data_IF_480501955330
#
_entry.id   IF_480501955330
#
_cell.length_a   1.000
_cell.length_b   1.000
_cell.length_c   1.000
_cell.angle_alpha   90.00
_cell.angle_beta   90.00
_cell.angle_gamma   90.00
#
_symmetry.space_group_name_H-M   'P 1'
#
loop_
_entity.id
_entity.type
_entity.pdbx_description
1 polymer ?
#
# COMPACT_ATOMS: atom_id res chain seq x y z
N UNK A 1 13.97 -1.64 -7.84
CA UNK A 1 12.50 -1.96 -7.35
C UNK A 1 11.86 -0.70 -6.25
N UNK A 2 10.72 -0.14 -6.48
CA UNK A 2 9.84 0.71 -5.17
C UNK A 2 9.33 -0.08 -4.62
N UNK A 3 9.21 0.11 -3.14
CA UNK A 3 8.99 -0.56 -2.04
C UNK A 3 7.82 0.40 -1.27
N UNK A 4 6.39 0.32 -1.16
CA UNK A 4 5.83 0.82 -0.72
C UNK A 4 4.87 -0.06 0.84
N UNK A 5 4.87 0.39 1.86
CA UNK A 5 3.68 -0.20 3.11
C UNK A 5 3.54 0.33 3.76
N UNK A 6 2.63 0.07 4.83
CA UNK A 6 1.89 0.84 5.66
C UNK A 6 2.59 0.30 6.97
N UNK A 7 3.62 -0.08 7.03
CA UNK A 7 4.44 -0.07 8.46
C UNK A 7 5.99 -1.38 8.06
N UNK A 8 6.45 -1.36 9.23
CA UNK A 8 7.73 -1.95 9.49
C UNK A 8 8.37 -3.47 8.35
N UNK A 9 7.51 -3.85 7.63
CA UNK A 9 7.60 -4.95 7.23
C UNK A 9 8.32 -4.11 5.70
N UNK A 10 8.61 -2.77 5.34
CA UNK A 10 9.26 -2.25 4.53
C UNK A 10 10.87 -2.82 4.66
N UNK A 11 10.93 -2.53 5.36
CA UNK A 11 12.57 -2.79 6.09
C UNK A 11 12.91 -4.52 5.45
N UNK A 12 11.95 -5.28 5.91
CA UNK A 12 12.44 -6.90 5.59
C UNK A 12 12.27 -6.85 4.46
N UNK A 13 11.16 -6.42 3.75
CA UNK A 13 11.42 -6.93 2.16
C UNK A 13 12.47 -6.32 1.43
N UNK A 14 13.09 -5.30 2.17
CA UNK A 14 14.51 -4.57 1.19
C UNK A 14 15.30 -5.80 1.88
N UNK A 15 15.34 -6.19 2.76
CA UNK A 15 16.16 -6.99 3.43
C UNK A 15 16.72 -8.38 3.04
N UNK A 16 15.60 -9.01 2.15
CA UNK A 16 14.90 -10.08 1.85
C UNK A 16 15.60 -9.93 0.48
N UNK A 17 15.36 -9.11 -0.46
CA UNK A 17 15.29 -8.69 -1.53
C UNK A 17 17.21 -8.37 -1.43
N UNK A 18 17.75 -7.75 -0.69
CA UNK A 18 18.71 -7.56 -1.18
C UNK A 18 20.23 -9.02 -0.60
N UNK A 19 19.08 -9.68 0.08
CA UNK A 19 19.45 -11.77 0.04
C UNK A 19 19.21 -12.48 -1.37
N UNK A 20 18.83 -11.75 -2.06
CA UNK A 20 18.42 -12.42 -3.46
C UNK A 20 17.20 -12.97 -3.28
N UNK A 21 16.20 -12.91 -2.44
CA UNK A 21 14.99 -13.64 -1.98
C UNK A 21 13.67 -12.77 -2.56
N UNK A 22 12.87 -13.13 -2.56
CA UNK A 22 11.28 -12.96 -3.13
C UNK A 22 10.60 -11.96 -2.07
N UNK A 23 10.19 -10.45 -2.88
CA UNK A 23 8.92 -9.85 -1.71
C UNK A 23 7.45 -10.90 -1.11
N UNK A 24 7.08 -12.09 -2.02
CA UNK A 24 6.45 -12.88 -1.34
C UNK A 24 7.31 -13.80 0.15
N UNK A 25 8.58 -13.65 -0.06
CA UNK A 25 9.71 -14.82 1.05
C UNK A 25 9.57 -13.72 2.26
N UNK A 26 9.39 -12.76 2.07
CA UNK A 26 9.80 -11.56 3.30
C UNK A 26 8.25 -11.21 3.82
N UNK A 27 7.34 -11.61 3.26
CA UNK A 27 5.58 -11.40 3.80
C UNK A 27 5.59 -12.56 4.53
N UNK A 28 6.14 -14.05 3.91
CA UNK A 28 5.71 -15.49 4.79
C UNK A 28 6.38 -15.11 5.94
N UNK A 29 7.39 -14.29 6.35
CA UNK A 29 7.93 -14.18 7.86
C UNK A 29 7.08 -13.06 8.55
N UNK A 30 5.86 -12.30 8.31
CA UNK A 30 4.86 -11.79 8.77
C UNK A 30 3.53 -12.25 8.75
N UNK A 31 3.15 -11.07 10.09
CA UNK A 31 1.94 -11.64 9.96
C UNK A 31 0.70 -9.98 9.91
N UNK A 32 -0.16 -9.73 10.58
CA UNK A 32 -1.17 -8.61 10.60
C UNK A 32 -0.66 -7.98 11.48
N UNK A 33 -0.69 -6.60 12.15
CA UNK A 33 -0.22 -6.01 12.79
C UNK A 33 0.11 -6.40 14.49
N UNK A 34 0.51 -6.93 15.34
CA UNK A 34 0.08 -7.71 16.75
C UNK A 34 -0.67 -6.20 17.97
N UNK A 35 -1.70 -5.93 16.84
CA UNK A 35 -2.48 -4.47 17.57
C UNK A 35 -4.21 -5.09 18.79
N UNK A 36 -3.85 -6.11 19.22
CA UNK A 36 -5.44 -6.43 19.57
C UNK A 36 -6.02 -5.68 20.24
N UNK A 37 -7.50 -5.32 20.29
CA UNK A 37 -8.56 -6.24 18.94
C UNK A 37 -8.63 -6.16 17.83
N UNK A 38 -7.63 -4.87 17.27
CA UNK A 38 -7.92 -4.75 16.03
C UNK A 38 -7.69 -5.21 14.74
N UNK A 39 -5.89 -6.65 15.14
CA UNK A 39 -4.99 -7.04 13.90
C UNK A 39 -5.02 -5.98 12.69
N UNK A 40 -4.67 -5.27 12.74
CA UNK A 40 -4.33 -4.02 11.61
C UNK A 40 -4.16 -4.92 10.46
N UNK A 41 -4.56 -4.70 9.30
CA UNK A 41 -3.77 -5.68 8.05
C UNK A 41 -2.66 -4.90 7.55
N UNK A 42 -1.63 -5.61 7.44
CA UNK A 42 -0.74 -5.22 6.82
C UNK A 42 -0.12 -5.18 5.15
N UNK A 43 -0.32 -4.23 4.37
CA UNK A 43 -0.91 -4.18 3.33
C UNK A 43 0.61 -3.43 2.70
N UNK A 44 0.88 -3.89 1.41
CA UNK A 44 2.63 -3.97 0.55
C UNK A 44 2.07 -3.76 -0.94
N UNK A 45 3.13 -3.24 -1.44
CA UNK A 45 3.40 -2.72 -2.12
C UNK A 45 4.79 -2.78 -3.08
N UNK A 46 5.08 -3.14 -4.46
CA UNK A 46 6.19 -3.70 -4.61
C UNK A 46 6.03 -2.90 -6.40
N UNK A 47 6.76 -2.02 -6.43
CA UNK A 47 7.01 -1.67 -8.28
C UNK A 47 8.21 -2.06 -8.85
N UNK A 48 8.43 -2.53 -10.03
CA UNK A 48 9.53 -2.97 -10.56
C UNK A 48 9.50 -1.68 -11.76
N UNK A 49 11.34 -1.03 -11.64
CA UNK A 49 11.32 0.41 -12.37
C UNK A 49 11.88 -0.14 -13.50
N UNK A 50 12.03 -1.72 -14.05
CA UNK A 50 12.13 -1.78 -15.52
C UNK A 50 11.27 -1.88 -16.73
N UNK A 51 9.97 -2.71 -15.82
CA UNK A 51 9.18 -2.67 -16.80
C UNK A 51 7.69 -2.26 -16.04
N UNK A 52 7.96 -1.50 -14.98
CA UNK A 52 6.37 -1.17 -14.68
C UNK A 52 5.28 -2.37 -13.87
N UNK A 53 6.00 -3.26 -14.03
CA UNK A 53 4.81 -4.03 -13.34
C UNK A 53 5.04 -4.15 -11.68
N UNK A 54 3.92 -5.01 -11.47
CA UNK A 54 3.84 -4.23 -9.49
C UNK A 54 3.22 -5.45 -9.37
N UNK A 55 3.37 -5.85 -7.44
CA UNK A 55 2.99 -6.64 -7.10
C UNK A 55 2.15 -6.05 -5.28
N UNK A 56 1.06 -6.30 -4.97
CA UNK A 56 0.41 -5.96 -3.91
C UNK A 56 0.42 -7.17 -3.23
N UNK A 57 0.04 -6.92 -1.71
CA UNK A 57 -0.06 -7.73 -1.19
C UNK A 57 -0.96 -7.11 0.21
N UNK A 58 -1.74 -8.13 0.88
CA UNK A 58 -2.67 -8.40 2.18
C UNK A 58 -2.00 -9.04 3.24
N UNK A 59 -1.88 -8.88 4.78
CA UNK A 59 -1.72 -9.61 5.47
C UNK A 59 -3.08 -9.22 6.25
N UNK A 60 -3.60 -10.39 6.50
CA UNK A 60 -5.06 -10.38 7.30
C UNK A 60 -5.48 -10.95 8.33
N UNK A 61 -6.47 -11.03 9.41
CA UNK A 61 -6.78 -12.08 10.25
C UNK A 61 -8.26 -12.35 9.74
N UNK A 62 -8.17 -13.56 9.63
CA UNK A 62 -9.28 -14.29 8.96
C UNK A 62 -10.75 -14.57 10.49
N UNK A 63 -10.39 -14.65 11.34
CA UNK A 63 -11.27 -15.39 12.05
C UNK A 63 -11.78 -14.44 13.28
N UNK A 64 -11.30 -12.96 13.51
CA UNK A 64 -11.16 -12.11 14.35
C UNK A 64 -10.71 -12.43 15.72
N UNK A 65 -9.73 -13.42 15.77
CA UNK A 65 -9.09 -13.92 17.20
C UNK A 65 -7.89 -13.51 17.01
N UNK A 66 -6.83 -13.18 16.04
CA UNK A 66 -6.06 -12.70 15.84
C UNK A 66 -5.19 -14.44 15.72
N UNK A 67 -5.85 -15.44 15.39
CA UNK A 67 -5.19 -16.81 15.51
C UNK A 67 -4.42 -17.11 13.67
N UNK A 68 -5.82 -16.66 13.15
CA UNK A 68 -5.59 -17.36 11.36
C UNK A 68 -5.10 -16.23 10.55
N UNK A 69 -3.99 -15.92 10.04
CA UNK A 69 -3.34 -14.80 9.05
C UNK A 69 -3.58 -15.39 7.85
N UNK A 70 -4.44 -15.16 7.06
CA UNK A 70 -4.74 -15.15 5.79
C UNK A 70 -3.51 -14.22 4.88
N UNK A 71 -2.53 -14.59 3.54
CA UNK A 71 -2.03 -13.91 2.95
C UNK A 71 -2.27 -13.88 1.30
N UNK A 72 -2.11 -12.93 1.14
CA UNK A 72 -2.96 -12.54 -0.65
C UNK A 72 -1.90 -12.08 -1.46
N UNK A 73 -1.43 -12.57 -2.18
CA UNK A 73 -0.56 -11.71 -3.44
C UNK A 73 -1.55 -11.42 -4.90
N UNK A 74 -1.16 -10.55 -5.02
CA UNK A 74 -1.98 -9.92 -6.69
C UNK A 74 -0.68 -9.13 -7.59
N UNK A 75 -0.41 -9.98 -8.43
CA UNK A 75 0.48 -9.23 -10.00
C UNK A 75 -0.29 -8.57 -11.01
N UNK A 76 0.77 -7.39 -11.03
CA UNK A 76 0.16 -6.52 -12.35
C UNK A 76 1.19 -5.67 -13.57
N UNK A 77 0.80 -6.46 -14.61
CA UNK A 77 1.80 -6.24 -15.70
C UNK A 77 1.47 -4.24 -15.60
N UNK A 78 2.05 -3.55 -16.03
CA UNK A 78 1.96 -2.23 -16.28
C UNK A 78 0.94 -2.05 -17.75
N UNK A 79 -0.09 -1.25 -16.87
CA UNK A 79 -1.15 -0.84 -18.16
C UNK A 79 -0.94 0.77 -17.86
N UNK A 80 -0.72 1.79 -18.72
CA UNK A 80 -0.99 2.86 -19.05
C UNK A 80 -2.20 3.94 -18.59
N UNK A 81 -2.07 4.84 -17.52
CA UNK A 81 -3.39 5.11 -17.24
C UNK A 81 -4.06 4.63 -16.45
N UNK A 82 -3.10 3.02 -15.56
CA UNK A 82 -4.10 2.59 -14.99
C UNK A 82 -3.72 1.80 -13.75
N UNK A 83 -4.15 1.66 -12.65
CA UNK A 83 -3.13 0.98 -11.24
C UNK A 83 -4.29 0.62 -10.28
N UNK A 84 -4.03 -0.31 -9.21
CA UNK A 84 -4.90 -0.38 -8.59
C UNK A 84 -4.72 0.04 -7.11
N UNK A 85 -5.58 0.13 -6.13
CA UNK A 85 -5.61 0.25 -5.09
C UNK A 85 -5.72 -0.75 -4.10
N UNK A 86 -5.07 -0.46 -2.96
CA UNK A 86 -5.57 -1.47 -1.80
C UNK A 86 -5.22 -0.68 -0.43
N UNK A 87 -6.23 -1.39 0.53
CA UNK A 87 -6.54 0.28 2.05
C UNK A 87 -6.85 -1.67 3.02
N UNK A 88 -6.77 -0.61 4.48
CA UNK A 88 -6.52 -2.12 5.62
C UNK A 88 -8.18 -2.11 5.82
N UNK A 89 -8.75 -0.98 5.68
CA UNK A 89 -10.19 -1.47 6.18
C UNK A 89 -11.32 -1.43 4.88
N UNK A 90 -12.35 -2.00 4.82
CA UNK A 90 -13.67 -1.73 4.25
C UNK A 90 -14.34 -0.32 4.19
N UNK A 91 -14.68 -0.06 6.08
CA UNK A 91 -15.00 1.16 6.59
C UNK A 91 -14.74 1.43 8.40
N UNK A 92 -15.39 2.04 8.28
CA UNK A 92 -14.93 2.57 9.75
C UNK A 92 -16.08 1.88 10.94
N UNK A 93 -16.99 0.46 10.58
CA UNK A 93 -17.58 0.08 11.73
C UNK A 93 -16.66 -0.84 13.20
N UNK A 94 -17.04 -0.77 13.92
CA UNK A 94 -16.70 -1.19 15.27
C UNK A 94 -17.07 -3.08 15.55
N UNK A 95 -16.81 -4.49 14.99
CA UNK A 95 -15.13 -4.15 14.62
C UNK A 95 -15.15 -3.57 13.49
N UNK A 96 -13.39 -2.83 13.15
CA UNK A 96 -13.13 -2.64 11.96
C UNK A 96 -12.86 -3.65 10.91
N UNK A 97 -13.61 -3.54 9.61
CA UNK A 97 -13.49 -4.76 8.66
C UNK A 97 -12.47 -4.68 7.84
N UNK A 98 -12.16 -5.66 7.81
CA UNK A 98 -10.52 -5.40 7.07
C UNK A 98 -11.23 -5.78 5.50
N UNK A 99 -10.61 -5.23 4.34
CA UNK A 99 -10.95 -5.09 2.95
C UNK A 99 -10.78 -6.53 2.76
N UNK A 100 -12.15 -6.88 1.80
CA UNK A 100 -12.47 -7.66 0.68
C UNK A 100 -12.42 -7.47 -0.41
N UNK A 101 -11.68 -8.73 -1.11
CA UNK A 101 -11.57 -8.97 -2.57
C UNK A 101 -10.34 -8.56 -3.27
N UNK A 102 -10.43 -8.24 -4.44
CA UNK A 102 -9.72 -7.92 -5.66
C UNK A 102 -9.18 -6.47 -5.26
N UNK A 103 -7.84 -6.22 -5.36
CA UNK A 103 -7.70 -4.95 -5.48
C UNK A 103 -8.53 -3.88 -6.13
N UNK A 104 -9.03 -3.05 -6.32
CA UNK A 104 -9.64 -1.67 -6.72
C UNK A 104 -9.06 -1.26 -8.04
N UNK A 105 -9.26 -1.63 -9.25
CA UNK A 105 -8.91 -0.50 -10.70
C UNK A 105 -8.91 0.68 -10.31
N UNK A 106 -8.11 1.72 -10.86
CA UNK A 106 -8.28 3.20 -10.97
C UNK A 106 -7.47 3.76 -12.13
N UNK A 107 -8.21 5.06 -12.47
CA UNK A 107 -7.27 5.71 -13.73
C UNK A 107 -6.37 6.63 -12.91
N UNK A 108 -5.26 6.51 -13.11
CA UNK A 108 -4.15 7.44 -12.87
C UNK A 108 -4.31 9.05 -14.08
N UNK A 109 -4.87 9.90 -13.25
CA UNK A 109 -4.65 11.53 -13.62
C UNK A 109 -3.18 12.07 -14.13
N UNK A 110 -3.37 12.79 -14.96
CA UNK A 110 -2.29 13.14 -15.68
C UNK A 110 -1.02 14.10 -15.04
N UNK A 111 -1.54 14.57 -13.79
CA UNK A 111 -0.48 15.04 -12.89
C UNK A 111 -0.42 14.50 -11.30
N UNK A 112 0.80 14.60 -11.22
CA UNK A 112 0.71 14.39 -9.54
C UNK A 112 -0.06 15.09 -8.81
N UNK A 113 -0.18 16.31 -9.14
CA UNK A 113 -0.70 17.49 -8.17
C UNK A 113 -2.04 16.85 -8.04
N UNK A 114 -3.07 16.29 -9.41
CA UNK A 114 -4.53 15.88 -9.13
C UNK A 114 -4.45 14.93 -8.85
N UNK A 115 -3.42 13.44 -9.09
CA UNK A 115 -3.56 12.45 -8.29
C UNK A 115 -3.37 12.64 -6.83
N UNK A 116 -2.53 13.50 -6.44
CA UNK A 116 -2.74 13.64 -4.80
C UNK A 116 -3.64 14.68 -3.80
N UNK A 117 -4.44 15.32 -4.99
CA UNK A 117 -5.53 16.41 -4.78
C UNK A 117 -6.61 15.17 -4.55
N UNK A 118 -7.00 14.41 -5.30
CA UNK A 118 -7.63 13.34 -5.63
C UNK A 118 -7.96 11.95 -4.49
N UNK A 119 -6.69 12.32 -4.22
CA UNK A 119 -6.62 10.61 -2.61
C UNK A 119 -7.06 11.94 -1.77
N UNK A 120 -6.44 13.44 -1.41
CA UNK A 120 -6.60 13.65 -0.30
C UNK A 120 -8.04 13.97 -0.02
N UNK A 121 -8.60 14.46 -0.65
CA UNK A 121 -10.30 15.18 -1.17
C UNK A 121 -11.39 14.09 -1.13
N UNK A 122 -10.59 12.62 -1.35
CA UNK A 122 -11.64 11.32 -1.08
C UNK A 122 -11.42 11.04 0.46
N UNK A 123 -9.66 10.99 1.20
CA UNK A 123 -9.98 10.55 2.46
C UNK A 123 -11.19 11.18 3.72
N UNK A 124 -12.36 10.23 4.46
CA UNK A 124 -12.77 10.98 5.27
C UNK A 124 -12.02 12.57 6.36
N UNK A 125 -12.58 13.41 5.96
CA UNK A 125 -12.07 14.54 6.29
C UNK A 125 -11.73 14.54 8.30
N UNK A 126 -12.35 13.82 8.78
CA UNK A 126 -12.26 13.54 10.52
C UNK A 126 -10.92 12.80 10.85
N UNK A 127 -11.02 11.91 9.93
CA UNK A 127 -9.19 11.00 10.16
C UNK A 127 -8.56 11.22 9.23
N UNK A 128 -8.35 12.13 8.02
CA UNK A 128 -7.08 11.98 7.49
C UNK A 128 -6.26 12.93 8.17
N UNK A 129 -4.95 12.67 8.35
CA UNK A 129 -3.79 13.30 9.16
C UNK A 129 -2.51 13.33 7.99
N UNK A 130 -1.99 12.82 7.08
CA UNK A 130 -1.12 12.75 6.29
C UNK A 130 -1.28 12.11 4.96
N UNK A 131 -0.99 12.43 3.56
CA UNK A 131 -0.64 11.73 2.31
C UNK A 131 0.59 12.31 1.87
N UNK A 132 1.57 11.19 1.43
CA UNK A 132 2.74 11.01 0.52
C UNK A 132 2.85 10.59 -0.86
N UNK A 133 2.91 11.45 -1.56
CA UNK A 133 2.35 10.21 -3.28
C UNK A 133 4.05 10.94 -4.03
N UNK A 134 4.32 9.67 -4.83
CA UNK A 134 5.84 10.11 -5.14
C UNK A 134 5.59 9.87 -6.95
N UNK A 135 6.03 10.66 -7.77
CA UNK A 135 5.93 9.91 -9.22
C UNK A 135 7.43 10.38 -9.49
N UNK A 136 7.99 9.47 -10.43
CA UNK A 136 9.54 8.65 -10.46
C UNK A 136 9.61 8.74 -12.22
N UNK A 137 9.97 9.08 -12.94
CA UNK A 137 10.61 9.69 -14.32
C UNK A 137 11.60 8.59 -14.36
N UNK A 138 10.78 7.33 -15.39
CA UNK A 138 11.40 5.54 -15.66
C UNK A 138 12.90 5.72 -15.74
N UNK A 139 13.00 6.98 -16.99
CA UNK A 139 14.46 7.05 -17.69
C UNK A 139 15.25 7.96 -16.90
N UNK A 140 15.03 9.32 -16.14
CA UNK A 140 16.31 9.80 -15.26
C UNK A 140 15.96 9.50 -13.76
N UNK A 141 15.16 8.75 -13.21
CA UNK A 141 14.84 8.32 -12.18
C UNK A 141 14.59 9.84 -11.03
N UNK A 142 14.48 10.76 -11.42
CA UNK A 142 13.83 12.14 -11.23
C UNK A 142 12.89 11.69 -10.19
N UNK A 143 13.15 12.12 -8.87
CA UNK A 143 11.61 12.20 -8.38
C UNK A 143 10.31 13.65 -7.62
N UNK A 144 9.37 13.74 -8.10
CA UNK A 144 8.71 14.42 -7.76
C UNK A 144 7.55 13.57 -6.38
N UNK A 145 7.45 14.57 -5.20
CA UNK A 145 6.93 14.02 -4.11
C UNK A 145 6.32 15.43 -3.51
N UNK A 146 4.99 14.88 -3.26
CA UNK A 146 4.19 15.46 -2.24
C UNK A 146 4.00 15.50 -1.65
N UNK A 147 3.58 16.36 0.05
CA UNK A 147 3.32 15.50 1.14
C UNK A 147 2.40 16.36 1.85
N UNK A 148 1.10 16.11 2.12
CA UNK A 148 0.17 17.10 2.89
C UNK A 148 -0.24 16.20 4.25
N UNK A 149 0.10 17.76 5.01
CA UNK A 149 -0.30 17.00 6.66
C UNK A 149 -1.10 18.02 7.12
N UNK A 150 -2.24 17.54 7.43
CA UNK A 150 -3.15 18.63 8.26
C UNK A 150 -3.23 19.05 9.69
N UNK A 151 -1.95 19.00 10.01
CA UNK A 151 -1.19 19.53 11.46
C UNK A 151 -0.49 20.22 10.98
N UNK A 152 0.38 20.52 9.81
CA UNK A 152 1.43 21.01 9.63
C UNK A 152 1.10 22.87 9.04
N UNK A 153 -0.16 22.86 8.74
CA UNK A 153 -0.45 24.22 7.92
C UNK A 153 -0.11 24.21 6.83
N UNK A 154 -0.79 24.47 6.24
CA UNK A 154 -0.35 24.71 4.18
C UNK A 154 1.15 25.46 3.61
#
# INVERSE_FOLDING_TARGET
>A
NLIVTNGDQTDTVEEFLNKGLTFEDALRTRCFEPDAPHFTPRISGILSLVDGSYKLSILKDSDGQGTDCHRYFYEYPSRPNYAHFIHTYEGNDKPLPTFEGEPKLFKIPDTIEEFTDTIWNSLNDDNKISLCTMMINPETLEREVNIYNKRMGD
#
